data_IF_514980405676
#
_entry.id   IF_514980405676
#
_cell.length_a   1.000
_cell.length_b   1.000
_cell.length_c   1.000
_cell.angle_alpha   90.00
_cell.angle_beta   90.00
_cell.angle_gamma   90.00
#
_symmetry.space_group_name_H-M   'P 1'
#
loop_
_entity.id
_entity.type
_entity.pdbx_description
1 polymer ?
#
# COMPACT_ATOMS: atom_id res chain seq x y z
N UNK A 1 -8.53 13.96 -12.83
CA UNK A 1 -8.08 13.79 -11.65
C UNK A 1 -6.22 13.69 -11.90
N UNK A 2 -5.30 13.88 -11.60
CA UNK A 2 -4.19 13.67 -11.47
C UNK A 2 -3.12 12.97 -10.68
N UNK A 3 -2.46 12.25 -10.78
CA UNK A 3 -1.56 11.47 -9.68
C UNK A 3 -0.39 11.31 -9.73
N UNK A 4 0.10 12.12 -8.88
CA UNK A 4 2.03 12.21 -8.92
C UNK A 4 2.60 10.82 -8.21
N UNK A 5 3.16 10.00 -9.07
CA UNK A 5 4.35 8.72 -8.58
C UNK A 5 5.42 9.29 -8.17
N UNK A 6 5.93 8.80 -7.02
CA UNK A 6 7.45 9.34 -6.36
C UNK A 6 7.83 7.72 -5.66
N UNK A 7 8.94 7.75 -6.12
CA UNK A 7 9.58 6.63 -5.82
C UNK A 7 11.05 7.26 -4.90
N UNK A 8 11.08 6.77 -3.35
CA UNK A 8 12.13 7.58 -2.63
C UNK A 8 13.26 6.93 -2.45
N UNK A 9 13.21 5.68 -3.16
CA UNK A 9 13.97 4.40 -2.69
C UNK A 9 15.92 4.91 -2.75
N UNK A 10 16.02 5.64 -3.63
CA UNK A 10 17.40 7.03 -3.76
C UNK A 10 17.59 7.50 -3.10
N UNK A 11 16.64 8.36 -2.46
CA UNK A 11 16.45 9.57 -1.69
C UNK A 11 17.01 9.06 -0.51
N UNK A 12 17.90 9.81 0.04
CA UNK A 12 18.67 9.33 1.63
C UNK A 12 18.01 9.69 2.90
N UNK A 13 17.77 11.25 2.83
CA UNK A 13 17.17 12.09 3.58
C UNK A 13 16.07 13.15 3.76
N UNK A 14 15.26 13.11 4.39
CA UNK A 14 14.00 14.43 4.15
C UNK A 14 14.71 15.82 3.61
N UNK A 15 16.29 16.07 3.50
CA UNK A 15 16.67 17.64 2.94
C UNK A 15 16.57 17.14 1.67
N UNK A 16 17.12 16.09 0.99
CA UNK A 16 17.52 15.59 -0.09
C UNK A 16 16.01 15.59 -0.88
N UNK A 17 15.08 15.38 -0.24
CA UNK A 17 13.42 14.80 -0.73
C UNK A 17 13.01 16.51 -0.92
N UNK A 18 13.17 17.18 0.03
CA UNK A 18 13.18 18.22 0.21
C UNK A 18 13.20 19.32 -0.97
N UNK A 19 14.30 18.89 -2.02
CA UNK A 19 15.38 19.98 -2.58
C UNK A 19 14.83 19.38 -4.14
N UNK A 20 14.35 17.97 -4.46
CA UNK A 20 13.86 17.05 -4.79
C UNK A 20 12.78 17.15 -5.65
N UNK A 21 11.84 17.15 -4.38
CA UNK A 21 10.12 16.94 -4.70
C UNK A 21 9.39 17.92 -3.91
N UNK A 22 8.46 18.31 -5.08
CA UNK A 22 7.90 19.47 -4.79
C UNK A 22 6.33 18.93 -4.50
N UNK A 23 6.51 18.50 -3.07
CA UNK A 23 5.18 17.82 -2.34
C UNK A 23 3.98 18.28 -1.83
N UNK A 24 4.26 19.73 -2.12
CA UNK A 24 3.32 20.88 -1.58
C UNK A 24 2.27 21.35 -2.44
N UNK A 25 3.16 21.55 -3.85
CA UNK A 25 2.48 21.52 -5.19
C UNK A 25 1.50 20.63 -5.74
N UNK A 26 2.29 19.14 -5.20
CA UNK A 26 1.22 17.82 -5.76
C UNK A 26 0.37 17.66 -5.16
N UNK A 27 0.43 18.28 -3.29
CA UNK A 27 -0.96 18.01 -2.71
C UNK A 27 -2.00 18.84 -3.14
N UNK A 28 -2.01 20.22 -3.45
CA UNK A 28 -2.96 21.08 -4.04
C UNK A 28 -3.65 20.37 -5.38
N UNK A 29 -3.08 20.15 -6.56
CA UNK A 29 -3.41 19.43 -7.30
C UNK A 29 -3.45 17.96 -8.43
N UNK A 30 -3.17 17.24 -7.29
CA UNK A 30 -2.84 15.94 -7.61
C UNK A 30 -3.33 14.98 -6.14
N UNK A 31 -3.45 13.38 -6.56
CA UNK A 31 -3.07 12.40 -5.60
C UNK A 31 -1.91 11.88 -5.28
N UNK A 32 -0.64 12.07 -4.76
CA UNK A 32 0.69 12.02 -4.49
C UNK A 32 0.58 10.58 -3.96
N UNK A 33 1.64 9.67 -4.32
CA UNK A 33 1.36 8.27 -4.41
C UNK A 33 2.57 7.91 -3.94
N UNK A 34 3.45 7.78 -2.93
CA UNK A 34 4.43 7.80 -2.48
C UNK A 34 5.03 6.27 -2.06
N UNK A 35 6.17 5.67 -2.68
CA UNK A 35 6.52 4.81 -2.82
C UNK A 35 8.06 4.51 -1.57
N UNK A 36 8.47 4.19 -0.08
CA UNK A 36 9.59 3.82 0.58
C UNK A 36 8.67 4.97 1.65
N UNK A 37 8.09 6.18 1.38
CA UNK A 37 7.42 6.87 2.23
C UNK A 37 7.98 7.10 3.47
N UNK A 38 8.57 6.03 4.70
CA UNK A 38 9.33 5.94 5.96
C UNK A 38 10.23 7.25 5.66
N UNK A 39 10.59 7.02 4.73
CA UNK A 39 12.32 7.50 3.96
C UNK A 39 11.65 9.66 4.17
N UNK A 40 10.66 9.69 4.09
CA UNK A 40 10.08 11.40 4.36
C UNK A 40 10.34 11.95 5.46
N UNK A 41 10.74 11.09 6.69
CA UNK A 41 10.78 11.53 7.86
C UNK A 41 9.83 12.81 8.29
N UNK A 42 10.49 14.31 8.56
CA UNK A 42 10.11 15.29 9.42
C UNK A 42 8.42 15.57 8.05
N UNK A 43 9.30 15.55 6.76
CA UNK A 43 8.08 16.00 5.65
C UNK A 43 6.87 15.27 5.40
N UNK A 44 6.76 13.75 6.62
CA UNK A 44 5.69 12.99 6.43
C UNK A 44 4.21 14.51 6.80
N UNK A 45 3.05 13.49 5.49
CA UNK A 45 2.01 14.95 6.20
C UNK A 45 1.03 14.16 7.24
N UNK A 46 0.93 15.18 7.96
CA UNK A 46 0.17 14.80 9.22
C UNK A 46 -1.23 14.14 8.38
N UNK A 47 -2.09 14.75 7.45
CA UNK A 47 -3.00 14.40 6.68
C UNK A 47 -2.65 12.88 5.93
N UNK A 48 -2.65 11.91 5.75
CA UNK A 48 -2.51 10.79 4.85
C UNK A 48 -3.10 9.54 4.96
N UNK A 49 -3.13 8.55 4.04
CA UNK A 49 -3.35 7.25 4.02
C UNK A 49 -2.38 6.73 4.07
N UNK A 50 -1.59 5.58 5.10
CA UNK A 50 -0.58 5.00 4.80
C UNK A 50 -1.20 3.32 4.16
N UNK A 51 -0.43 2.61 3.09
CA UNK A 51 -0.70 1.41 2.72
C UNK A 51 0.86 0.49 2.89
N UNK A 52 0.24 -0.53 3.54
CA UNK A 52 1.49 -1.16 4.16
C UNK A 52 1.38 -2.83 2.90
N UNK A 53 2.10 -3.24 2.45
CA UNK A 53 1.93 -4.08 1.78
C UNK A 53 2.93 -5.38 2.59
N UNK A 54 2.91 -6.63 2.84
CA UNK A 54 3.37 -7.74 3.01
C UNK A 54 3.12 -9.03 1.95
N UNK A 55 3.92 -9.75 1.66
CA UNK A 55 4.31 -10.72 1.06
C UNK A 55 3.63 -11.74 2.24
N UNK A 56 2.60 -12.67 2.06
CA UNK A 56 2.24 -13.74 2.60
C UNK A 56 2.67 -15.20 2.29
N UNK A 57 3.03 -16.17 2.77
CA UNK A 57 3.26 -17.29 2.90
C UNK A 57 1.95 -18.48 2.09
N UNK A 58 2.78 -19.30 1.53
CA UNK A 58 1.68 -20.58 1.20
C UNK A 58 0.89 -20.61 2.79
N UNK A 59 -0.49 -20.48 2.67
CA UNK A 59 -1.19 -21.39 3.54
C UNK A 59 -1.65 -20.24 4.51
N UNK A 60 -1.08 -18.78 4.59
CA UNK A 60 -1.23 -17.71 5.00
C UNK A 60 -2.61 -17.19 4.09
N UNK A 61 -4.03 -17.09 5.30
CA UNK A 61 -5.03 -16.46 4.26
C UNK A 61 -4.86 -14.96 4.15
N UNK A 62 -4.57 -14.25 3.17
CA UNK A 62 -4.52 -12.99 3.38
C UNK A 62 -5.68 -12.29 3.18
N UNK A 63 -6.73 -12.20 4.26
CA UNK A 63 -7.62 -11.38 5.02
C UNK A 63 -6.82 -9.73 5.10
N UNK A 64 -7.29 -9.17 3.65
CA UNK A 64 -7.20 -7.74 3.87
C UNK A 64 -7.91 -7.22 5.04
N UNK A 65 -6.46 -7.14 6.02
CA UNK A 65 -7.00 -6.05 7.43
C UNK A 65 -7.12 -4.82 7.59
N UNK A 66 -8.53 -4.75 7.56
CA UNK A 66 -8.87 -2.99 8.00
C UNK A 66 -8.70 -3.25 9.43
N UNK A 67 -7.63 -3.21 10.00
CA UNK A 67 -7.77 -2.68 11.63
C UNK A 67 -8.58 -1.37 11.79
N UNK A 68 -9.78 -1.34 12.39
CA UNK A 68 -10.78 -0.69 13.30
C UNK A 68 -10.30 -0.93 14.92
N UNK A 69 -10.24 -0.31 15.76
CA UNK A 69 -10.12 -0.64 17.12
C UNK A 69 -11.00 -1.63 18.16
N UNK A 70 -11.74 -2.20 17.10
CA UNK A 70 -13.14 -3.21 17.79
C UNK A 70 -13.39 -4.50 17.02
N UNK A 71 -12.67 -5.67 17.70
CA UNK A 71 -12.51 -6.96 16.61
C UNK A 71 -13.83 -8.20 16.88
N UNK A 72 -13.84 -8.60 16.12
CA UNK A 72 -14.28 -9.99 15.55
C UNK A 72 -14.46 -10.24 14.27
N UNK A 73 -14.14 -11.71 13.51
CA UNK A 73 -13.95 -11.80 12.41
C UNK A 73 -14.66 -13.42 11.84
N UNK A 74 -15.02 -13.60 11.26
CA UNK A 74 -15.36 -14.90 10.59
C UNK A 74 -15.18 -15.31 9.18
N UNK A 75 -14.67 -16.34 8.08
CA UNK A 75 -14.41 -16.79 7.16
C UNK A 75 -14.93 -18.09 6.73
N UNK A 76 -14.71 -17.75 5.25
CA UNK A 76 -14.99 -18.63 3.98
C UNK A 76 -14.34 -18.78 2.98
N UNK A 77 -13.86 -20.03 2.31
CA UNK A 77 -12.51 -20.20 1.00
C UNK A 77 -13.38 -21.14 0.24
N UNK A 78 -12.66 -21.01 -1.11
CA UNK A 78 -13.55 -21.20 -2.54
C UNK A 78 -11.99 -21.71 -3.66
N UNK A 79 -11.58 -22.27 -4.09
CA UNK A 79 -10.31 -22.92 -5.21
C UNK A 79 -10.96 -22.85 -6.25
N UNK A 80 -10.20 -22.62 -7.77
CA UNK A 80 -10.14 -23.14 -8.87
C UNK A 80 -8.85 -23.46 -10.13
N UNK A 81 -8.94 -24.16 -10.44
CA UNK A 81 -7.20 -24.11 -11.21
C UNK A 81 -7.98 -24.35 -12.50
N UNK A 82 -6.80 -23.82 -13.55
CA UNK A 82 -7.07 -23.64 -15.23
C UNK A 82 -5.51 -24.01 -15.97
N UNK A 83 -5.53 -24.63 -16.61
CA UNK A 83 -3.44 -25.00 -17.45
C UNK A 83 -3.66 -23.99 -18.56
N UNK A 84 -2.72 -23.46 -18.82
CA UNK A 84 -2.14 -22.37 -19.86
C UNK A 84 -0.55 -22.99 -20.52
N UNK A 85 -0.05 -22.97 -21.70
CA UNK A 85 0.93 -23.49 -21.80
C UNK A 85 2.10 -22.78 -21.67
N UNK A 86 3.11 -23.38 -20.87
CA UNK A 86 4.90 -23.12 -20.25
C UNK A 86 5.58 -22.73 -21.19
N UNK A 87 5.86 -21.63 -21.11
CA UNK A 87 7.05 -20.57 -21.28
C UNK A 87 8.14 -21.23 -20.39
N UNK A 88 8.84 -21.77 -20.53
CA UNK A 88 10.48 -22.24 -19.47
C UNK A 88 10.55 -20.80 -18.43
N UNK A 89 9.73 -20.14 -17.81
CA UNK A 89 10.07 -19.11 -16.81
C UNK A 89 10.57 -19.86 -16.01
N UNK A 90 11.73 -19.47 -15.45
CA UNK A 90 12.18 -19.60 -14.21
C UNK A 90 10.87 -19.25 -12.72
N UNK A 91 10.55 -20.25 -12.12
CA UNK A 91 9.35 -20.09 -10.92
C UNK A 91 10.25 -19.10 -10.22
N UNK A 92 11.37 -18.83 -10.13
CA UNK A 92 12.48 -17.96 -8.66
C UNK A 92 11.57 -16.51 -9.59
N UNK A 93 11.04 -16.51 -10.56
CA UNK A 93 10.92 -15.04 -11.03
C UNK A 93 9.00 -14.73 -11.75
N UNK A 94 8.85 -15.48 -11.24
CA UNK A 94 7.34 -15.87 -11.51
C UNK A 94 6.47 -15.27 -9.94
N UNK A 95 5.94 -13.85 -9.55
CA UNK A 95 5.58 -13.26 -8.23
C UNK A 95 4.10 -14.07 -8.37
N UNK A 96 3.94 -14.96 -7.62
CA UNK A 96 2.81 -15.58 -7.25
C UNK A 96 2.73 -15.65 -5.84
N UNK A 97 2.96 -14.62 -4.72
CA UNK A 97 2.77 -14.87 -3.63
C UNK A 97 1.85 -13.72 -3.46
N UNK A 98 1.07 -14.11 -2.99
CA UNK A 98 -0.43 -13.49 -2.02
C UNK A 98 0.29 -12.47 -1.25
N UNK A 99 -0.72 -10.78 -1.16
CA UNK A 99 0.10 -10.10 -0.29
C UNK A 99 -1.21 -9.72 0.31
N UNK A 100 -0.75 -9.01 1.91
CA UNK A 100 -1.87 -8.46 2.44
C UNK A 100 -2.01 -7.03 2.50
N UNK A 101 -2.66 -6.43 2.55
CA UNK A 101 -2.70 -4.72 2.36
C UNK A 101 -3.62 -4.66 3.46
N UNK A 102 -2.64 -3.15 5.21
CA UNK A 102 -2.74 -2.80 5.97
C UNK A 102 -2.91 -1.40 5.21
N UNK A 103 -4.30 -0.61 5.51
CA UNK A 103 -4.41 0.37 5.85
C UNK A 103 -5.09 1.19 7.01
N UNK A 104 -3.84 2.52 7.21
CA UNK A 104 -4.15 3.51 8.14
C UNK A 104 -3.67 4.72 7.73
N UNK A 105 -5.28 5.40 8.38
CA UNK A 105 -5.51 6.38 7.72
C UNK A 105 -4.89 7.45 9.41
N UNK A 106 -4.81 8.49 8.68
CA UNK A 106 -4.50 9.86 10.04
C UNK A 106 -4.78 11.12 9.16
N UNK A 107 -5.10 11.55 10.47
CA UNK A 107 -5.86 13.09 10.10
C UNK A 107 -6.91 12.93 9.30
N UNK A 108 -7.44 14.03 8.96
CA UNK A 108 -9.03 14.11 8.42
C UNK A 108 -10.19 13.19 8.41
N UNK A 109 -10.90 12.74 7.46
CA UNK A 109 -11.89 12.08 7.61
C UNK A 109 -11.42 9.98 7.41
N UNK A 110 -10.46 9.90 7.35
CA UNK A 110 -9.84 8.61 6.99
C UNK A 110 -10.29 7.82 7.45
N UNK A 111 -10.75 7.57 8.92
CA UNK A 111 -11.18 6.44 9.61
C UNK A 111 -12.76 6.51 8.90
N UNK A 112 -13.50 7.16 8.91
CA UNK A 112 -14.66 6.88 8.23
C UNK A 112 -14.45 6.68 6.80
N UNK A 113 -13.74 6.99 6.13
CA UNK A 113 -13.35 6.52 4.51
C UNK A 113 -13.22 5.05 4.79
N UNK A 114 -12.16 4.97 5.49
CA UNK A 114 -11.46 3.19 5.33
C UNK A 114 -12.99 2.19 5.93
N UNK A 115 -13.78 2.56 6.81
CA UNK A 115 -14.89 2.37 7.14
C UNK A 115 -15.91 1.71 6.16
N UNK A 116 -16.35 2.70 5.12
CA UNK A 116 -16.71 2.04 4.22
C UNK A 116 -16.34 1.26 3.06
N UNK A 117 -15.05 1.25 2.49
CA UNK A 117 -14.31 -0.51 1.98
C UNK A 117 -14.10 -1.18 2.58
N UNK A 118 -14.05 -1.47 4.24
CA UNK A 118 -14.47 -2.44 4.76
C UNK A 118 -15.52 -3.29 4.64
N UNK A 119 -16.00 -4.75 4.50
CA UNK A 119 -17.24 -5.36 3.97
C UNK A 119 -17.51 -5.44 5.40
#
# INVERSE_FOLDING_TARGET
>A
MRVHHYDLYRLRDASEIEAMVDLEESAESAVSVLEWSERLGRLTPETRLEVRVRAIGAGERACGEVVDDSGETASEEGDEEGEEEEEETDAAYVDVAARSFRFVGFGGDWADRIARISP
#
